data_IF_144720695621
#
_entry.id   IF_144720695621
#
_cell.length_a   1.000
_cell.length_b   1.000
_cell.length_c   1.000
_cell.angle_alpha   90.00
_cell.angle_beta   90.00
_cell.angle_gamma   90.00
#
_symmetry.space_group_name_H-M   'P 1'
#
loop_
_entity.id
_entity.type
_entity.pdbx_description
1 polymer ?
#
# COMPACT_ATOMS: atom_id res chain seq x y z
N UNK A 1 -2.63 22.78 2.08
CA UNK A 1 -2.04 21.74 2.79
C UNK A 1 -1.63 22.73 4.09
N UNK A 2 -2.63 23.04 4.91
CA UNK A 2 -2.57 23.69 6.50
C UNK A 2 -3.00 22.79 7.56
N UNK A 3 -2.51 23.15 8.63
CA UNK A 3 -3.22 22.61 9.78
C UNK A 3 -3.23 23.78 10.60
N UNK A 4 -3.48 23.22 12.25
CA UNK A 4 -3.81 24.49 13.56
C UNK A 4 -3.13 25.17 13.60
N UNK A 5 -1.37 24.64 13.41
CA UNK A 5 0.01 25.85 13.72
C UNK A 5 -0.11 26.33 12.63
N UNK A 6 -0.44 26.29 11.35
CA UNK A 6 -0.33 26.36 10.00
C UNK A 6 -1.43 27.13 9.55
N UNK A 7 -2.26 27.88 9.68
CA UNK A 7 -3.31 28.44 8.41
C UNK A 7 -2.80 29.17 7.74
N UNK A 8 -3.47 28.84 6.59
CA UNK A 8 -3.11 29.73 5.02
C UNK A 8 -4.12 30.45 4.80
N UNK A 9 -3.51 32.22 4.90
CA UNK A 9 -4.44 33.31 4.31
C UNK A 9 -5.11 33.18 3.12
N UNK A 10 -5.85 33.85 2.80
CA UNK A 10 -6.70 34.06 1.73
C UNK A 10 -6.01 34.38 0.35
N UNK A 11 -4.89 35.39 1.31
CA UNK A 11 -3.89 35.87 -0.08
C UNK A 11 -3.03 34.81 -0.18
N UNK A 12 -2.27 33.84 0.29
CA UNK A 12 -1.71 32.98 0.27
C UNK A 12 -2.33 31.80 -0.95
N UNK A 13 -3.52 31.79 -0.68
CA UNK A 13 -4.51 30.60 -1.65
C UNK A 13 -4.50 31.78 -3.10
N UNK A 14 -5.02 32.65 -2.68
CA UNK A 14 -4.50 33.26 -4.31
C UNK A 14 -3.23 33.02 -4.93
N UNK A 15 -2.52 33.19 -4.37
CA UNK A 15 -1.07 33.12 -4.96
C UNK A 15 -0.88 32.15 -5.13
N UNK A 16 -1.17 31.06 -4.78
CA UNK A 16 -1.27 29.69 -4.71
C UNK A 16 -2.13 28.74 -6.01
N UNK A 17 -2.97 29.47 -6.57
CA UNK A 17 -4.35 29.05 -7.53
C UNK A 17 -3.55 29.73 -8.89
N UNK A 18 -2.82 31.40 -8.28
CA UNK A 18 -2.01 31.60 -9.96
C UNK A 18 -1.25 31.14 -10.01
N UNK A 19 0.34 30.63 -9.34
CA UNK A 19 0.41 29.51 -9.55
C UNK A 19 0.45 27.98 -10.54
N UNK A 20 -0.74 28.35 -10.14
CA UNK A 20 -1.46 26.92 -11.42
C UNK A 20 -2.36 27.79 -12.47
N UNK A 21 -2.25 28.68 -13.09
CA UNK A 21 -2.98 29.45 -13.89
C UNK A 21 -4.53 29.56 -13.92
N UNK A 22 -5.16 29.41 -12.26
CA UNK A 22 -6.23 29.80 -11.62
C UNK A 22 -6.32 31.19 -11.25
N UNK A 23 -7.07 32.03 -12.29
CA UNK A 23 -7.53 33.03 -11.19
C UNK A 23 -8.62 33.45 -10.41
N UNK A 24 -8.42 33.91 -9.40
CA UNK A 24 -9.31 33.65 -8.03
C UNK A 24 -9.40 35.58 -7.41
N UNK A 25 -10.81 35.70 -7.12
CA UNK A 25 -10.86 36.89 -5.97
C UNK A 25 -10.89 36.54 -4.62
N UNK A 26 -10.77 37.08 -3.48
CA UNK A 26 -11.30 36.86 -2.46
C UNK A 26 -12.75 36.92 -2.44
N UNK A 27 -13.33 37.41 -2.92
CA UNK A 27 -15.05 37.04 -2.86
C UNK A 27 -15.16 35.73 -3.34
N UNK A 28 -14.54 35.32 -4.67
CA UNK A 28 -15.02 33.67 -4.86
C UNK A 28 -14.29 32.58 -3.95
N UNK A 29 -12.94 33.01 -2.95
CA UNK A 29 -12.39 32.14 -2.21
C UNK A 29 -13.06 31.81 -0.98
N UNK A 30 -14.08 33.20 -0.59
CA UNK A 30 -14.96 32.43 0.68
C UNK A 30 -16.19 31.73 0.07
N UNK A 31 -16.45 32.21 -1.10
CA UNK A 31 -17.94 31.35 -1.09
C UNK A 31 -17.07 29.81 -1.75
N UNK A 32 -15.91 29.68 -2.06
CA UNK A 32 -15.29 28.29 -2.42
C UNK A 32 -14.78 27.56 -0.91
N UNK A 33 -14.73 28.58 0.14
CA UNK A 33 -14.53 27.66 1.40
C UNK A 33 -15.61 27.41 1.80
N UNK A 34 -17.17 27.91 1.91
CA UNK A 34 -18.05 27.97 2.13
C UNK A 34 -18.92 26.45 1.49
N UNK A 35 -18.55 26.78 0.37
CA UNK A 35 -19.22 25.38 -0.61
C UNK A 35 -18.46 23.85 0.10
N UNK A 36 -16.79 24.20 0.22
CA UNK A 36 -16.18 23.07 0.96
C UNK A 36 -16.69 22.60 2.10
N UNK A 37 -16.99 23.58 2.96
CA UNK A 37 -17.73 23.56 4.08
C UNK A 37 -18.93 22.22 4.33
N UNK A 38 -20.18 23.12 2.97
CA UNK A 38 -21.58 22.31 2.73
C UNK A 38 -21.20 21.15 2.55
N UNK A 39 -19.88 20.39 1.81
CA UNK A 39 -19.43 19.41 0.96
C UNK A 39 -19.25 18.64 2.24
N UNK A 40 -18.79 19.17 3.12
CA UNK A 40 -18.58 18.16 4.43
C UNK A 40 -16.80 18.28 5.08
N UNK A 41 -15.88 19.01 4.42
CA UNK A 41 -14.80 19.47 5.01
C UNK A 41 -14.62 20.43 6.12
N UNK A 42 -14.22 20.02 7.20
CA UNK A 42 -13.67 20.52 8.50
C UNK A 42 -12.79 21.73 8.58
N UNK A 43 -13.24 23.08 7.74
CA UNK A 43 -12.71 23.91 7.39
C UNK A 43 -12.67 24.89 8.78
N UNK A 44 -12.03 25.10 9.57
CA UNK A 44 -11.70 26.13 10.56
C UNK A 44 -11.10 27.58 10.28
N UNK A 45 -11.46 28.38 10.78
CA UNK A 45 -10.92 29.53 10.82
C UNK A 45 -10.29 30.59 11.48
N UNK A 46 -8.87 30.68 11.91
CA UNK A 46 -8.59 31.13 12.63
C UNK A 46 -8.25 32.64 12.86
N UNK A 47 -7.86 33.39 13.51
CA UNK A 47 -7.85 34.65 13.44
C UNK A 47 -6.64 35.06 15.39
N UNK A 48 -5.76 34.51 15.05
CA UNK A 48 -4.68 34.84 16.24
C UNK A 48 -3.53 35.92 15.44
N UNK A 49 -2.76 36.43 16.11
CA UNK A 49 -1.89 37.54 16.35
C UNK A 49 -0.44 37.09 15.44
N UNK A 50 -0.55 35.79 14.80
CA UNK A 50 0.51 35.15 14.62
C UNK A 50 0.15 33.69 13.78
N UNK A 51 -1.02 33.41 13.80
CA UNK A 51 -2.24 32.53 13.33
C UNK A 51 -3.43 33.00 12.59
N UNK A 52 -3.41 33.08 11.59
CA UNK A 52 -4.86 33.65 10.91
C UNK A 52 -5.03 33.29 9.60
N UNK A 53 -6.52 32.73 8.95
CA UNK A 53 -6.69 31.94 7.97
C UNK A 53 -7.45 31.17 8.01
N UNK A 54 -7.24 29.73 7.08
CA UNK A 54 -7.80 28.46 7.20
C UNK A 54 -7.04 27.34 6.97
N UNK A 55 -7.65 26.97 7.96
CA UNK A 55 -6.83 25.37 8.00
C UNK A 55 -8.21 24.39 7.92
N UNK A 56 -8.05 23.23 7.42
CA UNK A 56 -8.39 21.50 7.85
C UNK A 56 -8.63 20.87 8.89
N UNK A 57 -9.05 20.56 10.16
CA UNK A 57 -9.38 20.45 10.83
C UNK A 57 -9.22 19.02 11.75
N UNK A 58 -10.06 18.54 10.82
CA UNK A 58 -10.31 16.92 10.73
C UNK A 58 -10.05 16.44 9.51
N UNK A 59 -9.20 15.50 9.68
CA UNK A 59 -8.34 14.26 8.90
C UNK A 59 -8.67 12.84 8.84
N UNK A 60 -9.26 12.56 8.05
CA UNK A 60 -9.08 10.54 7.90
C UNK A 60 -8.41 9.92 9.24
N UNK A 61 -6.82 10.28 9.47
CA UNK A 61 -5.57 10.03 10.11
C UNK A 61 -5.24 10.95 11.16
N UNK A 62 -5.17 10.71 11.92
CA UNK A 62 -3.74 11.43 12.77
C UNK A 62 -2.51 11.04 13.10
N UNK A 63 -1.86 12.42 13.04
CA UNK A 63 -0.08 12.52 12.68
C UNK A 63 0.30 10.71 13.43
N UNK A 64 0.33 10.27 14.60
CA UNK A 64 0.34 8.92 15.35
C UNK A 64 0.28 7.91 14.50
N UNK A 65 -0.99 7.71 13.83
CA UNK A 65 -1.47 6.87 12.85
C UNK A 65 -0.89 7.06 11.84
N UNK A 66 -0.50 7.93 11.28
CA UNK A 66 -0.14 8.27 9.83
C UNK A 66 1.93 7.02 10.00
N UNK A 67 2.16 7.67 11.45
CA UNK A 67 3.98 7.77 12.16
C UNK A 67 3.92 6.11 12.04
N UNK A 68 2.29 5.44 12.47
CA UNK A 68 2.79 3.48 12.45
C UNK A 68 2.59 3.21 11.11
N UNK A 69 1.52 3.58 10.14
CA UNK A 69 1.47 3.22 8.79
C UNK A 69 2.95 3.27 8.00
N UNK A 70 3.50 3.99 8.62
CA UNK A 70 4.84 4.58 8.06
C UNK A 70 6.47 3.62 8.25
N UNK A 71 6.18 3.43 9.91
CA UNK A 71 7.07 2.27 10.22
C UNK A 71 6.41 1.08 9.93
N UNK A 72 5.28 0.84 10.16
CA UNK A 72 5.34 -0.49 9.07
C UNK A 72 5.45 -1.01 7.93
N UNK A 73 5.65 0.07 6.96
CA UNK A 73 5.67 -0.01 5.38
C UNK A 73 7.42 0.24 5.48
N UNK A 74 7.89 1.07 6.45
CA UNK A 74 9.56 0.71 6.83
C UNK A 74 10.28 -0.75 6.80
N UNK A 75 9.57 -1.19 7.93
CA UNK A 75 9.89 -2.32 8.89
C UNK A 75 9.44 -3.42 7.92
N UNK A 76 8.76 -3.71 6.54
CA UNK A 76 8.63 -4.62 6.11
C UNK A 76 9.66 -5.18 5.27
N UNK A 77 9.73 -6.43 5.31
CA UNK A 77 10.92 -7.26 4.59
C UNK A 77 10.55 -7.68 2.98
N UNK A 78 9.11 -7.45 2.72
CA UNK A 78 8.33 -7.78 1.61
C UNK A 78 8.58 -7.02 0.36
N UNK A 79 8.98 -5.85 1.10
CA UNK A 79 8.13 -4.68 0.13
C UNK A 79 9.79 -4.38 -0.17
N UNK A 80 9.86 -3.71 -1.24
CA UNK A 80 11.43 -3.12 -1.23
C UNK A 80 11.36 -1.91 -1.18
N UNK A 81 12.65 -1.49 -1.56
CA UNK A 81 13.45 -0.46 -0.97
C UNK A 81 12.46 1.28 -1.63
N UNK A 82 12.72 0.88 -3.41
CA UNK A 82 12.02 2.19 -4.10
C UNK A 82 10.39 1.62 -3.84
N UNK A 83 9.33 0.64 -3.53
CA UNK A 83 8.08 0.67 -3.07
C UNK A 83 7.92 1.66 -1.86
N UNK A 84 8.57 0.95 -0.54
CA UNK A 84 8.59 1.44 0.46
C UNK A 84 8.78 3.40 0.31
N UNK A 85 9.95 3.78 -0.46
CA UNK A 85 9.47 5.27 -0.52
C UNK A 85 8.54 5.75 -1.53
N UNK A 86 8.47 5.26 -2.40
CA UNK A 86 6.80 5.31 -3.03
C UNK A 86 5.62 5.32 -2.31
N UNK A 87 5.44 4.54 -1.57
CA UNK A 87 4.51 4.37 -0.27
C UNK A 87 3.99 5.40 1.09
N UNK A 88 5.65 5.58 1.23
CA UNK A 88 5.68 6.69 1.99
C UNK A 88 5.16 8.31 1.77
N UNK A 89 5.64 8.42 0.56
CA UNK A 89 5.40 9.81 -0.21
C UNK A 89 3.49 10.00 -0.41
N UNK A 90 2.82 8.78 -0.48
CA UNK A 90 1.99 8.74 -0.81
C UNK A 90 1.05 9.16 1.03
N UNK A 91 1.42 8.05 1.61
CA UNK A 91 1.41 8.31 3.52
C UNK A 91 1.10 9.93 4.12
N UNK A 92 2.51 10.56 3.31
CA UNK A 92 2.68 11.89 3.53
C UNK A 92 1.83 12.75 2.96
N UNK A 93 1.02 12.55 2.21
CA UNK A 93 -0.01 13.49 1.17
C UNK A 93 -1.53 13.33 2.13
N UNK A 94 -1.27 12.47 2.98
CA UNK A 94 -2.67 12.07 3.73
C UNK A 94 -2.85 13.29 5.06
N UNK A 95 -1.30 14.03 4.93
CA UNK A 95 -1.45 15.17 6.72
C UNK A 95 -0.81 16.51 5.87
N UNK A 96 -1.18 17.41 6.90
CA UNK A 96 -0.53 18.32 5.83
C UNK A 96 1.10 18.63 5.98
N UNK A 97 1.52 19.47 4.52
CA UNK A 97 2.90 20.02 4.25
C UNK A 97 3.69 19.28 5.84
N UNK A 98 3.42 20.51 6.86
CA UNK A 98 3.96 20.95 7.74
C UNK A 98 4.20 19.26 8.07
N UNK A 99 3.00 18.57 8.91
CA UNK A 99 2.97 17.14 9.78
C UNK A 99 3.50 16.20 8.32
N UNK A 100 3.38 16.45 7.35
CA UNK A 100 4.34 15.29 6.67
C UNK A 100 6.07 15.44 6.90
N UNK A 101 6.75 16.91 7.01
CA UNK A 101 8.47 16.36 7.31
C UNK A 101 8.52 15.52 8.60
N UNK A 102 7.26 15.79 9.32
CA UNK A 102 7.32 14.55 10.61
C UNK A 102 7.36 13.25 10.44
N UNK A 103 6.97 13.19 9.09
CA UNK A 103 6.64 11.54 9.16
C UNK A 103 7.89 11.25 8.56
N UNK A 104 8.81 12.48 7.71
CA UNK A 104 10.58 11.74 7.73
C UNK A 104 11.51 11.80 8.29
N UNK A 105 11.25 11.29 9.63
CA UNK A 105 12.01 10.94 10.64
C UNK A 105 12.08 9.52 10.98
N UNK A 106 13.39 9.37 9.92
CA UNK A 106 13.32 7.87 10.14
C UNK A 106 13.60 6.74 10.87
N UNK A 107 12.78 5.51 10.83
CA UNK A 107 13.12 4.77 11.86
C UNK A 107 13.94 3.91 11.32
N UNK A 108 15.19 4.00 11.09
CA UNK A 108 16.11 3.72 10.57
C UNK A 108 16.21 1.74 11.13
N UNK A 109 15.70 0.99 10.83
CA UNK A 109 15.58 -0.29 11.05
C UNK A 109 17.08 -1.07 10.33
N UNK A 110 18.02 -0.99 11.13
CA UNK A 110 19.42 -1.28 11.12
C UNK A 110 19.55 -2.56 10.46
N UNK A 111 20.27 -2.90 9.36
CA UNK A 111 19.87 -4.34 8.65
C UNK A 111 19.04 -5.11 8.08
N UNK A 112 18.05 -4.38 8.09
CA UNK A 112 16.85 -5.12 7.53
C UNK A 112 16.72 -5.46 5.71
N UNK A 113 17.38 -6.41 5.10
CA UNK A 113 17.40 -6.72 4.11
C UNK A 113 16.18 -7.15 3.58
N UNK A 114 15.57 -5.69 2.75
CA UNK A 114 14.58 -5.99 1.93
C UNK A 114 14.56 -6.71 0.82
N UNK A 115 13.15 -7.38 0.54
CA UNK A 115 13.22 -8.41 -1.27
C UNK A 115 14.01 -6.99 -2.36
N UNK A 116 14.02 -7.85 -3.11
CA UNK A 116 14.56 -7.14 -4.34
C UNK A 116 13.51 -7.55 -5.59
N UNK A 117 12.46 -8.20 -5.18
CA UNK A 117 11.17 -8.57 -6.41
C UNK A 117 10.36 -7.87 -6.05
N UNK A 118 10.17 -6.65 -7.21
CA UNK A 118 9.26 -5.69 -7.45
C UNK A 118 7.54 -6.66 -7.78
N UNK A 119 8.02 -7.97 -8.15
CA UNK A 119 6.73 -8.26 -8.46
C UNK A 119 5.57 -8.88 -6.81
N UNK A 120 6.21 -9.05 -6.41
CA UNK A 120 5.74 -9.52 -4.82
C UNK A 120 4.37 -8.57 -4.41
N UNK A 121 4.06 -7.38 -4.82
CA UNK A 121 2.32 -6.65 -4.81
C UNK A 121 2.05 -7.00 -5.68
N UNK A 122 2.04 -7.41 -7.04
CA UNK A 122 1.39 -8.05 -8.01
C UNK A 122 0.91 -9.44 -8.04
N UNK A 123 1.81 -10.33 -7.53
CA UNK A 123 1.86 -11.59 -6.89
C UNK A 123 0.86 -11.78 -5.85
N UNK A 124 0.58 -10.71 -4.80
CA UNK A 124 -0.22 -11.07 -3.96
C UNK A 124 -2.13 -10.68 -4.69
N UNK A 125 -2.09 -9.94 -5.63
CA UNK A 125 -3.18 -9.63 -5.97
C UNK A 125 -3.62 -10.66 -7.03
N UNK A 126 -2.69 -11.14 -8.01
CA UNK A 126 -3.39 -11.97 -8.76
C UNK A 126 -3.83 -13.48 -8.10
N UNK A 127 -2.89 -13.80 -6.99
CA UNK A 127 -3.30 -14.74 -6.36
C UNK A 127 -4.58 -14.38 -5.61
N UNK A 128 -5.41 -13.32 -4.97
CA UNK A 128 -6.21 -13.01 -4.17
C UNK A 128 -7.40 -13.00 -5.73
N UNK A 129 -6.83 -12.45 -6.67
CA UNK A 129 -7.89 -13.01 -7.92
C UNK A 129 -8.48 -13.89 -8.15
N UNK A 130 -7.65 -14.96 -8.29
CA UNK A 130 -7.63 -16.37 -8.37
C UNK A 130 -8.60 -17.18 -7.43
N UNK A 131 -8.13 -16.51 -5.93
CA UNK A 131 -9.41 -16.99 -4.66
C UNK A 131 -10.23 -16.55 -4.81
N UNK A 132 -10.92 -14.93 -5.16
CA UNK A 132 -11.93 -14.96 -5.24
C UNK A 132 -13.10 -15.09 -6.37
N UNK A 133 -12.41 -15.07 -7.50
CA UNK A 133 -12.91 -15.91 -8.69
C UNK A 133 -13.42 -17.13 -8.63
N UNK A 134 -12.85 -18.16 -7.91
CA UNK A 134 -12.89 -19.76 -7.66
C UNK A 134 -12.16 -20.30 -8.74
N UNK A 135 -11.04 -19.51 -9.36
CA UNK A 135 -10.12 -20.21 -10.14
C UNK A 135 -8.93 -21.24 -9.78
N UNK A 136 -8.21 -21.94 -10.36
CA UNK A 136 -6.87 -22.35 -10.56
C UNK A 136 -6.08 -20.99 -10.79
N UNK A 137 -4.68 -21.11 -10.53
CA UNK A 137 -3.41 -20.38 -11.27
C UNK A 137 -2.35 -21.22 -11.16
N UNK A 138 -1.68 -20.65 -12.49
CA UNK A 138 -0.31 -21.22 -12.88
C UNK A 138 0.75 -20.14 -12.24
N UNK A 139 1.59 -20.75 -12.11
CA UNK A 139 2.72 -19.82 -11.54
C UNK A 139 4.21 -20.31 -12.24
N UNK A 140 5.43 -19.84 -11.99
CA UNK A 140 7.05 -20.40 -11.93
C UNK A 140 7.38 -20.54 -10.26
N UNK A 141 8.32 -21.23 -9.74
CA UNK A 141 8.22 -21.48 -8.45
C UNK A 141 10.15 -21.48 -9.02
N UNK A 142 11.07 -20.45 -7.96
CA UNK A 142 12.02 -20.31 -7.94
C UNK A 142 12.58 -20.54 -6.25
N UNK A 143 14.02 -21.12 -6.41
CA UNK A 143 15.03 -21.02 -5.17
C UNK A 143 16.13 -20.05 -5.77
N UNK A 144 17.34 -19.30 -4.54
CA UNK A 144 18.42 -19.38 -4.97
C UNK A 144 19.18 -20.32 -4.30
N UNK A 145 20.10 -20.61 -5.39
CA UNK A 145 21.19 -21.43 -5.13
C UNK A 145 22.12 -20.56 -3.70
N UNK A 146 23.29 -21.65 -3.91
CA UNK A 146 24.24 -21.23 -2.36
C UNK A 146 25.12 -19.92 -2.92
N UNK A 147 25.25 -19.90 -4.82
CA UNK A 147 25.62 -18.39 -5.63
C UNK A 147 24.75 -17.28 -5.28
N UNK A 148 23.74 -17.29 -4.45
CA UNK A 148 22.33 -16.68 -4.49
C UNK A 148 21.65 -15.97 -5.97
N UNK A 149 22.02 -17.11 -7.30
CA UNK A 149 21.57 -17.48 -8.25
C UNK A 149 19.76 -17.77 -7.97
N UNK A 150 19.33 -17.26 -9.14
CA UNK A 150 17.56 -17.77 -9.13
C UNK A 150 17.69 -19.52 -10.03
N UNK A 151 17.00 -20.64 -9.51
CA UNK A 151 16.86 -21.55 -10.06
C UNK A 151 15.54 -21.66 -9.84
N UNK A 152 14.51 -22.05 -11.26
CA UNK A 152 13.36 -22.60 -11.26
C UNK A 152 13.14 -24.38 -10.79
N UNK A 153 12.59 -24.51 -9.76
CA UNK A 153 11.80 -26.00 -9.82
C UNK A 153 11.23 -26.55 -10.38
N UNK A 154 11.37 -27.73 -10.78
CA UNK A 154 10.70 -28.29 -11.88
C UNK A 154 11.08 -28.18 -13.13
N UNK A 155 12.71 -27.89 -13.56
CA UNK A 155 13.38 -27.54 -14.76
C UNK A 155 12.32 -26.08 -15.32
N UNK A 156 11.64 -25.29 -14.80
CA UNK A 156 10.82 -24.13 -14.87
C UNK A 156 9.88 -24.32 -15.90
N UNK A 157 8.92 -25.41 -15.19
CA UNK A 157 7.75 -26.37 -15.34
C UNK A 157 6.91 -25.07 -14.45
N UNK A 158 5.43 -25.04 -15.31
CA UNK A 158 4.56 -23.95 -14.26
C UNK A 158 3.61 -25.04 -13.59
N UNK A 159 3.69 -24.74 -12.06
CA UNK A 159 2.72 -25.27 -11.44
C UNK A 159 1.59 -25.01 -11.73
N UNK A 160 0.28 -25.49 -11.29
CA UNK A 160 -0.69 -25.32 -11.51
C UNK A 160 -1.62 -25.74 -10.17
N UNK A 161 -2.22 -25.29 -9.36
CA UNK A 161 -2.35 -25.40 -8.62
C UNK A 161 -4.26 -24.74 -7.96
N UNK A 162 -5.34 -24.96 -6.90
CA UNK A 162 -6.24 -24.23 -6.58
C UNK A 162 -5.92 -23.23 -5.32
N UNK A 163 -5.33 -21.89 -5.24
CA UNK A 163 -5.26 -21.27 -3.92
C UNK A 163 -6.71 -20.93 -3.27
N UNK A 164 -6.37 -21.10 -1.86
CA UNK A 164 -7.57 -20.97 -0.81
C UNK A 164 -7.24 -19.64 0.20
N UNK A 165 -6.09 -19.93 0.74
CA UNK A 165 -6.01 -18.57 1.60
C UNK A 165 -4.31 -18.13 1.30
N UNK A 166 -4.28 -17.10 1.96
CA UNK A 166 -3.06 -16.20 2.16
C UNK A 166 -2.39 -16.51 4.14
N UNK A 167 -1.45 -16.76 3.83
CA UNK A 167 -1.56 -16.22 5.90
C UNK A 167 0.18 -15.53 5.06
N UNK A 168 0.32 -15.20 7.12
CA UNK A 168 1.79 -14.07 7.05
C UNK A 168 1.94 -14.98 8.12
N UNK A 169 3.42 -15.31 7.92
CA UNK A 169 4.04 -15.81 8.72
C UNK A 169 5.92 -15.39 8.80
N UNK A 170 6.25 -15.20 9.79
CA UNK A 170 7.53 -14.82 9.81
C UNK A 170 7.92 -13.34 8.81
N UNK A 171 6.93 -12.45 8.36
CA UNK A 171 7.06 -11.15 7.65
C UNK A 171 7.14 -11.74 6.53
N UNK A 172 6.93 -13.02 5.94
CA UNK A 172 6.55 -13.38 4.68
C UNK A 172 5.07 -13.75 4.02
N UNK A 173 4.63 -13.69 2.62
CA UNK A 173 3.41 -14.24 2.23
C UNK A 173 3.22 -15.38 2.05
N UNK A 174 2.50 -16.52 2.43
CA UNK A 174 2.18 -17.55 2.03
C UNK A 174 1.23 -17.84 1.37
N UNK A 175 1.07 -18.55 0.42
CA UNK A 175 -0.15 -19.00 -0.10
C UNK A 175 -0.37 -20.37 0.12
N UNK A 176 -1.81 -20.83 0.58
CA UNK A 176 -2.28 -22.37 0.60
C UNK A 176 -2.82 -22.76 0.01
N UNK A 177 -2.14 -23.74 -1.24
CA UNK A 177 -3.61 -24.34 -2.16
C UNK A 177 -2.91 -25.62 -2.42
N UNK A 178 -4.32 -26.47 -2.98
CA UNK A 178 -4.46 -27.68 -3.18
C UNK A 178 -3.49 -27.82 -4.72
N UNK A 179 -2.51 -28.59 -4.52
CA UNK A 179 -1.84 -29.46 -5.67
C UNK A 179 -2.16 -30.48 -5.76
N UNK A 180 -3.61 -30.28 -7.30
CA UNK A 180 -4.12 -31.72 -7.81
C UNK A 180 -3.28 -32.89 -8.53
N UNK A 181 -2.03 -32.49 -8.92
CA UNK A 181 -1.18 -33.85 -9.23
C UNK A 181 -0.25 -34.57 -7.99
N UNK A 182 -0.78 -33.62 -7.19
CA UNK A 182 -0.12 -34.08 -5.83
C UNK A 182 -1.06 -34.63 -4.81
N UNK A 183 -2.15 -34.61 -4.83
CA UNK A 183 -2.99 -34.74 -4.17
C UNK A 183 -3.13 -33.84 -2.89
N UNK A 184 -2.04 -32.90 -2.23
CA UNK A 184 -2.49 -32.14 -0.98
C UNK A 184 -2.19 -31.11 -0.97
N UNK A 185 -2.75 -30.37 -0.24
CA UNK A 185 -2.37 -28.94 0.31
C UNK A 185 -1.21 -28.56 0.49
N UNK A 186 -0.45 -27.43 -0.23
CA UNK A 186 1.40 -27.29 0.27
C UNK A 186 1.06 -25.69 0.31
N UNK A 187 2.05 -25.19 0.77
CA UNK A 187 2.57 -23.42 1.26
C UNK A 187 3.12 -22.91 0.33
N UNK A 188 3.08 -22.18 -0.43
CA UNK A 188 4.20 -21.44 -1.26
C UNK A 188 4.38 -19.81 -0.75
N UNK A 189 5.84 -19.94 -0.79
CA UNK A 189 6.47 -18.54 -0.43
C UNK A 189 5.93 -17.71 -1.37
N UNK A 190 5.12 -16.39 -1.28
CA UNK A 190 4.91 -15.39 -2.65
C UNK A 190 5.89 -15.22 -3.02
N UNK A 191 7.09 -14.57 -2.92
CA UNK A 191 8.67 -13.55 -3.13
C UNK A 191 9.15 -14.92 -3.64
N UNK A 192 8.71 -16.16 -3.57
CA UNK A 192 9.36 -17.27 -4.49
C UNK A 192 8.60 -17.60 -5.53
N UNK A 193 7.45 -17.21 -6.22
CA UNK A 193 6.52 -17.18 -7.29
C UNK A 193 6.69 -15.99 -8.60
N UNK A 194 6.94 -16.41 -9.83
CA UNK A 194 6.55 -15.43 -10.87
C UNK A 194 5.74 -16.04 -11.67
N UNK A 195 5.70 -14.98 -12.52
CA UNK A 195 4.71 -15.01 -13.95
C UNK A 195 3.13 -16.00 -13.44
N UNK A 196 2.73 -15.50 -12.08
CA UNK A 196 1.23 -15.63 -11.84
C UNK A 196 -0.02 -15.81 -12.83
N UNK A 197 -0.53 -16.28 -13.06
CA UNK A 197 -1.91 -15.86 -14.14
C UNK A 197 -3.42 -16.98 -13.64
N UNK A 198 -4.41 -16.07 -13.58
CA UNK A 198 -5.24 -17.10 -13.38
C UNK A 198 -5.76 -17.87 -14.44
N UNK A 199 -6.26 -19.00 -14.18
CA UNK A 199 -6.60 -20.19 -15.08
C UNK A 199 -8.38 -20.17 -15.37
N UNK A 200 -8.66 -20.39 -16.39
CA UNK A 200 -10.71 -20.41 -16.30
C UNK A 200 -10.67 -21.66 -16.25
N UNK A 201 -9.83 -22.34 -15.70
CA UNK A 201 -10.62 -23.78 -15.01
C UNK A 201 -10.67 -22.74 -13.22
N UNK A 202 -11.83 -23.97 -12.76
CA UNK A 202 -12.44 -23.66 -11.35
C UNK A 202 -11.46 -24.74 -10.31
N UNK A 203 -11.36 -24.22 -9.12
CA UNK A 203 -10.65 -24.98 -8.28
C UNK A 203 -11.53 -26.03 -7.57
N UNK A 204 -10.48 -26.95 -7.49
CA UNK A 204 -10.67 -28.11 -6.87
C UNK A 204 -9.60 -28.51 -5.30
N UNK A 205 -10.31 -29.52 -4.89
CA UNK A 205 -9.56 -29.77 -3.33
C UNK A 205 -9.91 -29.38 -2.13
N UNK A 206 -11.37 -28.40 -1.99
CA UNK A 206 -12.55 -27.85 -1.19
C UNK A 206 -12.24 -28.61 -0.16
N UNK A 207 -12.51 -29.87 -0.12
CA UNK A 207 -12.52 -30.82 0.85
C UNK A 207 -10.95 -31.05 1.60
N UNK A 208 -10.32 -31.31 1.34
CA UNK A 208 -8.88 -31.88 1.44
C UNK A 208 -8.47 -29.72 2.60
N UNK A 209 -9.16 -29.02 1.80
CA UNK A 209 -8.87 -27.31 2.46
C UNK A 209 -9.65 -27.35 3.86
N UNK A 210 -10.75 -27.64 3.94
CA UNK A 210 -11.52 -27.85 5.05
C UNK A 210 -11.19 -28.86 6.22
N UNK A 211 -10.34 -29.63 5.62
CA UNK A 211 -9.34 -30.68 6.81
C UNK A 211 -8.46 -30.68 7.20
N UNK A 212 -7.96 -28.85 6.62
CA UNK A 212 -6.96 -28.57 7.50
C UNK A 212 -7.53 -28.11 8.57
N UNK A 213 -7.46 -28.33 9.73
CA UNK A 213 -7.33 -27.19 11.03
C UNK A 213 -6.53 -26.17 11.28
#
# INVERSE_FOLDING_TARGET
>A
SSDEEHAVTTNQIIAYLKSHDIAAERKTIYSDIDALRDFGLDIIQVSERNNHGYYVANRDFELPELKLLVDSVQSSKFITHKKTLSLIKKIEKLSSIHSAQLLNRQVFVKNRIKTMNESIYYNVDEIHNGISSNRKIRFLYFEYNVAKVRVYRHDGAYYVVSPFAMTWDDENYYMVAFDSAAGIIKHYRVDKMEKITVLDEERDGQDAYEALD
#
